data_IF_724851578779
#
_entry.id   IF_724851578779
#
_cell.length_a   1.000
_cell.length_b   1.000
_cell.length_c   1.000
_cell.angle_alpha   90.00
_cell.angle_beta   90.00
_cell.angle_gamma   90.00
#
_symmetry.space_group_name_H-M   'P 1'
#
loop_
_entity.id
_entity.type
_entity.pdbx_description
1 polymer ?
#
# COMPACT_ATOMS: atom_id res chain seq x y z
N UNK A 1 51.96 3.05 27.47
CA UNK A 1 51.07 2.14 26.89
C UNK A 1 50.36 2.83 25.62
N UNK A 2 50.85 2.49 24.46
CA UNK A 2 50.29 2.44 23.32
C UNK A 2 48.70 2.08 22.91
N UNK A 3 47.87 2.49 23.09
CA UNK A 3 46.76 2.22 22.69
C UNK A 3 46.34 1.71 20.97
N UNK A 4 46.71 0.23 20.91
CA UNK A 4 46.85 -0.08 19.91
C UNK A 4 45.23 -0.11 18.51
N UNK A 5 44.78 0.66 17.60
CA UNK A 5 44.11 0.89 17.09
C UNK A 5 43.47 -0.53 16.54
N UNK A 6 42.98 -0.80 16.81
CA UNK A 6 41.96 -2.04 16.38
C UNK A 6 40.90 -1.64 15.39
N UNK A 7 41.91 -1.64 13.74
CA UNK A 7 41.11 -1.14 12.55
C UNK A 7 40.41 -2.36 12.35
N UNK A 8 39.02 -2.63 12.39
CA UNK A 8 37.74 -3.72 12.23
C UNK A 8 37.68 -3.93 10.86
N UNK A 9 38.60 -4.08 10.00
CA UNK A 9 37.69 -3.94 8.58
C UNK A 9 36.90 -5.33 8.32
N UNK A 10 35.58 -4.11 8.61
CA UNK A 10 34.04 -4.89 8.20
C UNK A 10 34.09 -5.32 6.98
N UNK A 11 34.67 -6.66 6.40
CA UNK A 11 34.33 -6.98 5.24
C UNK A 11 32.71 -7.43 5.19
N UNK A 12 31.90 -6.57 4.73
CA UNK A 12 30.48 -6.60 4.19
C UNK A 12 30.46 -7.41 2.63
N UNK A 13 30.97 -8.62 3.22
CA UNK A 13 30.18 -9.57 1.91
C UNK A 13 29.37 -9.71 1.54
N UNK A 14 29.16 -8.67 0.23
CA UNK A 14 28.13 -7.83 -0.63
C UNK A 14 27.13 -8.77 -0.61
N UNK A 15 26.03 -8.69 0.09
CA UNK A 15 24.55 -9.54 -0.58
C UNK A 15 24.21 -9.12 -1.76
N UNK A 16 24.47 -9.67 -3.24
CA UNK A 16 24.55 -9.54 -4.66
C UNK A 16 23.18 -8.73 -4.49
N UNK A 17 22.85 -7.38 -4.57
CA UNK A 17 21.48 -6.77 -4.87
C UNK A 17 20.72 -7.71 -5.20
N UNK A 18 19.66 -7.59 -5.29
CA UNK A 18 18.69 -8.33 -5.58
C UNK A 18 17.78 -7.42 -6.84
N UNK A 19 18.02 -8.10 -7.96
CA UNK A 19 17.07 -7.44 -9.33
C UNK A 19 16.39 -7.96 -9.67
N UNK A 20 15.03 -7.97 -9.77
CA UNK A 20 13.51 -8.53 -10.15
C UNK A 20 13.16 -8.07 -11.30
N UNK A 21 12.59 -8.13 -11.86
CA UNK A 21 11.82 -7.43 -13.33
C UNK A 21 10.38 -7.43 -13.16
N UNK A 22 10.18 -6.21 -11.91
CA UNK A 22 8.78 -6.03 -11.60
C UNK A 22 8.00 -5.17 -12.15
N UNK A 23 7.34 -5.54 -13.21
CA UNK A 23 6.76 -4.89 -14.47
C UNK A 23 5.06 -4.00 -13.82
N UNK A 24 4.81 -2.89 -13.66
CA UNK A 24 3.98 -2.27 -13.74
C UNK A 24 2.61 -3.18 -13.34
N UNK A 25 1.69 -2.91 -12.56
CA UNK A 25 0.03 -3.48 -12.57
C UNK A 25 -0.44 -3.15 -13.60
N UNK A 26 -1.10 -3.81 -14.60
CA UNK A 26 -2.04 -3.35 -15.63
C UNK A 26 -2.94 -2.33 -15.96
N UNK A 27 -3.26 -1.20 -16.72
CA UNK A 27 -4.48 -0.66 -16.37
C UNK A 27 -5.18 -1.56 -16.94
N UNK A 28 -6.67 -0.85 -15.99
CA UNK A 28 -7.89 -1.72 -16.15
C UNK A 28 -8.39 -2.07 -17.97
N UNK A 29 -8.05 -1.06 -19.21
CA UNK A 29 -8.13 -1.51 -20.13
C UNK A 29 -7.62 -2.42 -20.57
N UNK A 30 -6.37 -3.11 -20.15
CA UNK A 30 -5.84 -3.90 -20.71
C UNK A 30 -5.58 -5.39 -19.76
N UNK A 31 -6.03 -5.36 -18.42
CA UNK A 31 -6.61 -6.18 -17.61
C UNK A 31 -8.23 -6.74 -18.33
N UNK A 32 -9.26 -6.10 -18.87
CA UNK A 32 -10.52 -6.47 -19.27
C UNK A 32 -10.30 -7.04 -20.81
N UNK A 33 -9.07 -6.63 -21.95
CA UNK A 33 -8.83 -7.47 -23.14
C UNK A 33 -7.87 -8.87 -22.41
N UNK A 34 -7.11 -8.61 -21.70
CA UNK A 34 -6.73 -10.14 -21.10
C UNK A 34 -7.39 -10.97 -20.88
N UNK A 35 -8.44 -10.89 -20.05
CA UNK A 35 -9.90 -11.13 -18.90
C UNK A 35 -10.69 -12.21 -20.43
N UNK A 36 -10.76 -10.52 -21.47
CA UNK A 36 -11.69 -11.46 -22.81
C UNK A 36 -11.34 -12.35 -23.72
N UNK A 37 -9.55 -12.16 -23.66
CA UNK A 37 -8.78 -12.93 -25.28
C UNK A 37 -8.08 -13.72 -24.87
N UNK A 38 -7.19 -13.48 -23.50
CA UNK A 38 -6.14 -14.54 -23.23
C UNK A 38 -5.94 -14.58 -21.76
N UNK A 39 -7.01 -14.93 -21.04
CA UNK A 39 -7.53 -15.76 -19.71
C UNK A 39 -6.05 -15.90 -18.88
N UNK A 40 -5.74 -17.02 -19.36
CA UNK A 40 -4.46 -17.63 -19.61
C UNK A 40 -3.14 -16.92 -19.41
N UNK A 41 -2.55 -15.54 -20.31
CA UNK A 41 -1.57 -14.81 -19.20
C UNK A 41 -2.06 -14.07 -18.57
N UNK A 42 -3.11 -13.86 -18.57
CA UNK A 42 -3.77 -13.12 -17.14
C UNK A 42 -3.64 -13.78 -15.94
N UNK A 43 -4.08 -14.56 -15.66
CA UNK A 43 -3.35 -15.74 -14.33
C UNK A 43 -2.06 -15.36 -14.34
N UNK A 44 -1.39 -16.28 -15.67
CA UNK A 44 0.33 -16.40 -14.74
C UNK A 44 0.71 -15.04 -14.66
N UNK A 45 0.58 -13.84 -15.34
CA UNK A 45 0.76 -12.15 -14.80
C UNK A 45 0.25 -12.08 -13.78
N UNK A 46 -0.66 -12.50 -12.64
CA UNK A 46 -0.69 -12.46 -11.15
C UNK A 46 -0.03 -13.56 -10.49
N UNK A 47 -0.05 -14.40 -10.99
CA UNK A 47 1.01 -16.05 -10.01
C UNK A 47 2.34 -15.48 -10.21
N UNK A 48 3.03 -14.89 -11.35
CA UNK A 48 4.45 -13.96 -11.04
C UNK A 48 4.33 -13.34 -10.29
N UNK A 49 3.14 -12.04 -10.18
CA UNK A 49 3.42 -10.81 -8.92
C UNK A 49 3.33 -11.69 -7.86
N UNK A 50 2.44 -12.74 -7.52
CA UNK A 50 2.08 -13.30 -5.78
C UNK A 50 3.43 -14.01 -5.85
N UNK A 51 4.64 -14.82 -6.27
CA UNK A 51 5.86 -15.14 -6.58
C UNK A 51 6.81 -14.58 -5.94
N UNK A 52 6.69 -12.98 -6.40
CA UNK A 52 7.29 -11.70 -6.15
C UNK A 52 7.38 -11.59 -5.06
N UNK A 53 6.35 -11.07 -5.08
CA UNK A 53 6.02 -10.55 -3.64
C UNK A 53 6.08 -11.50 -2.53
N UNK A 54 5.84 -12.94 -2.18
CA UNK A 54 6.00 -14.00 -1.76
C UNK A 54 7.63 -14.06 -1.41
N UNK A 55 8.79 -13.93 -2.49
CA UNK A 55 10.07 -13.70 -2.31
C UNK A 55 10.54 -12.70 -1.29
N UNK A 56 9.69 -11.71 -1.84
CA UNK A 56 10.09 -9.80 -1.33
C UNK A 56 9.66 -10.33 0.56
N UNK A 57 9.00 -11.08 0.15
CA UNK A 57 8.62 -11.06 2.30
C UNK A 57 9.40 -12.00 3.11
N UNK A 58 10.58 -13.22 2.13
CA UNK A 58 11.35 -13.86 2.84
C UNK A 58 12.62 -12.86 3.07
N UNK A 59 12.71 -12.96 4.92
CA UNK A 59 13.90 -12.37 5.08
C UNK A 59 13.96 -10.97 5.26
N UNK A 60 15.09 -10.85 4.76
CA UNK A 60 15.53 -9.52 3.78
C UNK A 60 15.38 -9.08 2.70
N UNK A 61 15.05 -10.32 2.29
CA UNK A 61 14.84 -9.32 0.66
C UNK A 61 14.71 -8.09 0.02
N UNK A 62 13.42 -7.59 0.88
CA UNK A 62 13.20 -6.24 0.85
C UNK A 62 14.12 -5.31 0.81
N UNK A 63 15.11 -4.98 1.64
CA UNK A 63 15.87 -4.50 2.62
C UNK A 63 17.50 -5.03 1.44
N UNK A 64 17.69 -5.72 0.78
CA UNK A 64 18.55 -6.10 -0.29
C UNK A 64 18.42 -5.83 -2.06
N UNK A 65 17.15 -5.26 -1.98
CA UNK A 65 16.62 -4.63 -3.65
C UNK A 65 18.24 -3.78 -4.09
N UNK A 66 18.35 -4.06 -5.43
CA UNK A 66 18.95 -2.70 -6.14
C UNK A 66 18.34 -1.56 -5.98
N UNK A 67 18.28 -0.47 -6.52
CA UNK A 67 17.82 0.84 -6.63
C UNK A 67 16.76 0.69 -7.78
N UNK A 68 17.13 0.70 -8.78
CA UNK A 68 16.18 0.32 -10.23
C UNK A 68 14.80 -0.61 -9.36
N UNK A 69 15.35 -1.82 -9.16
CA UNK A 69 13.91 -2.77 -8.53
C UNK A 69 13.02 -2.12 -7.78
N UNK A 70 13.61 -1.65 -6.91
CA UNK A 70 12.92 -0.99 -5.47
C UNK A 70 11.96 0.15 -6.25
N UNK A 71 12.71 0.93 -7.18
CA UNK A 71 12.22 1.83 -7.82
C UNK A 71 10.85 1.26 -8.72
N UNK A 72 11.05 0.32 -9.42
CA UNK A 72 9.40 -0.14 -10.02
C UNK A 72 8.61 -0.79 -9.20
N UNK A 73 9.27 -1.53 -7.43
CA UNK A 73 8.38 -1.55 -6.77
C UNK A 73 7.30 -0.79 -6.51
N UNK A 74 7.92 0.58 -6.13
CA UNK A 74 7.30 1.75 -6.16
C UNK A 74 6.07 2.12 -7.13
N UNK A 75 7.03 2.05 -8.34
CA UNK A 75 5.80 1.95 -9.53
C UNK A 75 5.11 1.11 -9.66
N UNK A 76 4.67 -0.17 -9.21
CA UNK A 76 4.01 -1.13 -9.43
C UNK A 76 3.12 -0.89 -7.95
N UNK A 77 3.27 -0.88 -6.77
CA UNK A 77 2.68 -0.20 -5.80
C UNK A 77 1.37 0.93 -6.28
N UNK A 78 2.24 2.52 -6.41
CA UNK A 78 1.25 2.67 -6.86
C UNK A 78 0.15 2.22 -7.89
N UNK A 79 0.52 2.16 -8.58
CA UNK A 79 -0.23 2.01 -10.24
C UNK A 79 -1.39 0.77 -9.88
N UNK A 80 -1.07 -0.23 -9.14
CA UNK A 80 -1.54 -1.31 -8.13
C UNK A 80 -2.81 -1.25 -7.69
N UNK A 81 -2.35 0.23 -6.41
CA UNK A 81 -3.33 0.82 -5.15
C UNK A 81 -4.49 1.86 -6.20
N UNK A 82 -3.67 2.49 -7.63
CA UNK A 82 -4.94 2.90 -8.04
C UNK A 82 -5.70 2.14 -8.61
N UNK A 83 -5.34 1.62 -9.70
CA UNK A 83 -6.12 0.56 -10.51
C UNK A 83 -6.86 -0.37 -9.60
N UNK A 84 -6.97 -1.09 -8.22
CA UNK A 84 -7.92 -1.86 -7.82
C UNK A 84 -8.73 -1.08 -6.70
N UNK A 85 -8.58 0.58 -7.01
CA UNK A 85 -9.36 1.54 -6.02
C UNK A 85 -10.59 2.11 -7.00
N UNK A 86 -10.02 2.40 -7.93
CA UNK A 86 -11.15 2.53 -9.18
C UNK A 86 -11.97 1.34 -9.67
N UNK A 87 -11.30 0.01 -9.27
CA UNK A 87 -12.68 -1.27 -10.22
C UNK A 87 -13.58 -1.77 -8.81
N UNK A 88 -13.54 -0.93 -7.52
CA UNK A 88 -14.97 -1.75 -7.04
C UNK A 88 -16.12 -1.78 -7.33
N UNK A 89 -16.72 -3.04 -7.94
CA UNK A 89 -17.97 -2.99 -8.39
C UNK A 89 -17.55 -3.20 -10.03
N UNK A 90 -16.55 -2.99 -10.47
CA UNK A 90 -16.39 -3.20 -12.60
C UNK A 90 -15.50 -4.22 -13.06
N UNK A 91 -15.26 -5.12 -12.34
CA UNK A 91 -14.64 -6.46 -12.93
C UNK A 91 -15.52 -7.50 -12.65
N UNK A 92 -16.68 -7.83 -11.55
CA UNK A 92 -17.28 -8.45 -11.45
C UNK A 92 -18.63 -8.67 -12.93
N UNK A 93 -18.99 -7.74 -13.34
CA UNK A 93 -19.84 -7.72 -14.91
C UNK A 93 -18.96 -8.60 -15.87
N UNK A 94 -17.81 -8.99 -15.59
CA UNK A 94 -16.99 -9.37 -16.70
C UNK A 94 -16.43 -11.08 -16.90
N UNK A 95 -17.15 -11.11 -15.29
CA UNK A 95 -16.90 -13.15 -15.72
C UNK A 95 -15.78 -13.52 -15.29
N UNK A 96 -14.84 -12.86 -14.02
CA UNK A 96 -13.47 -13.82 -14.08
C UNK A 96 -14.01 -14.88 -13.01
N UNK A 97 -12.39 -15.59 -13.89
CA UNK A 97 -12.26 -16.90 -13.75
C UNK A 97 -11.68 -17.54 -11.72
N UNK A 98 -12.56 -18.65 -11.21
CA UNK A 98 -12.00 -18.75 -10.15
C UNK A 98 -10.19 -18.29 -9.44
N UNK A 99 -9.71 -18.99 -10.60
CA UNK A 99 -8.32 -18.83 -10.02
C UNK A 99 -7.84 -17.43 -10.06
N UNK A 100 -7.75 -16.60 -11.02
CA UNK A 100 -7.85 -15.24 -11.08
C UNK A 100 -8.29 -14.83 -9.85
N UNK A 101 -9.44 -14.81 -9.36
CA UNK A 101 -9.97 -14.25 -8.19
C UNK A 101 -9.22 -14.52 -6.94
N UNK A 102 -8.95 -15.91 -7.15
CA UNK A 102 -7.56 -16.66 -5.95
C UNK A 102 -6.39 -15.73 -5.67
N UNK A 103 -6.01 -15.67 -7.40
CA UNK A 103 -4.46 -15.05 -7.25
C UNK A 103 -4.25 -13.88 -6.63
N UNK A 104 -5.61 -12.91 -6.92
CA UNK A 104 -5.78 -11.97 -6.86
C UNK A 104 -6.25 -11.44 -5.84
N UNK A 105 -6.77 -12.51 -5.08
CA UNK A 105 -6.88 -12.69 -3.15
C UNK A 105 -5.30 -12.56 -2.81
N UNK A 106 -4.54 -12.92 -3.05
CA UNK A 106 -3.02 -13.46 -2.33
C UNK A 106 -2.29 -12.25 -2.22
N UNK A 107 -2.38 -11.95 -3.77
CA UNK A 107 -1.97 -10.37 -4.44
C UNK A 107 -2.14 -9.57 -3.26
N UNK A 108 -3.37 -9.50 -3.06
CA UNK A 108 -4.22 -8.28 -2.10
C UNK A 108 -3.08 -8.30 -0.83
N UNK A 109 -3.34 -9.74 -0.05
CA UNK A 109 -3.21 -10.50 0.87
C UNK A 109 -1.07 -9.88 1.30
N UNK A 110 -0.45 -10.43 0.51
CA UNK A 110 0.64 -10.22 0.13
C UNK A 110 1.28 -8.54 0.02
N UNK A 111 0.71 -7.78 -0.77
CA UNK A 111 0.91 -6.41 -1.22
C UNK A 111 0.65 -5.57 0.63
N UNK A 112 -0.34 -5.51 1.06
CA UNK A 112 -0.59 -5.68 1.98
C UNK A 112 0.08 -5.65 3.11
N UNK A 113 0.49 -7.12 3.38
CA UNK A 113 2.25 -7.07 4.07
C UNK A 113 3.14 -6.78 3.97
N UNK A 114 3.35 -6.75 2.59
CA UNK A 114 5.02 -5.79 2.51
C UNK A 114 4.17 -4.17 3.18
N UNK A 115 3.37 -3.82 2.48
CA UNK A 115 3.29 -2.13 2.90
C UNK A 115 3.33 -1.94 4.59
N UNK A 116 3.19 -2.99 5.46
CA UNK A 116 2.87 -2.80 6.95
C UNK A 116 4.61 -3.67 7.25
N UNK A 117 5.69 -3.97 6.46
CA UNK A 117 7.08 -4.82 6.42
C UNK A 117 7.79 -3.44 6.65
N UNK A 118 7.05 -2.64 5.23
CA UNK A 118 8.20 -1.69 4.95
C UNK A 118 7.60 0.15 5.36
N UNK A 119 6.55 -0.20 5.66
CA UNK A 119 6.21 1.18 6.12
C UNK A 119 5.60 1.98 5.01
N UNK A 120 4.96 3.38 5.20
CA UNK A 120 4.82 4.09 3.94
C UNK A 120 5.57 5.00 3.17
N UNK A 121 6.68 5.13 4.30
CA UNK A 121 7.60 6.31 4.05
C UNK A 121 8.86 5.20 2.73
N UNK A 122 8.88 4.38 3.27
CA UNK A 122 10.11 3.72 2.40
C UNK A 122 9.91 3.14 1.01
N UNK A 123 7.91 3.16 1.22
CA UNK A 123 7.36 2.78 -0.23
C UNK A 123 6.73 4.10 -0.84
N UNK A 124 7.11 5.24 -0.51
CA UNK A 124 7.04 6.29 -1.32
C UNK A 124 5.36 6.41 -1.23
N UNK A 125 4.36 5.83 -0.62
CA UNK A 125 2.82 5.86 -0.40
C UNK A 125 2.57 7.56 0.61
N UNK A 126 1.95 8.10 -0.86
CA UNK A 126 1.63 9.73 0.02
C UNK A 126 0.09 10.32 -1.35
N UNK A 127 -0.37 11.17 -0.54
CA UNK A 127 -1.46 11.67 -1.48
C UNK A 127 -2.55 10.98 -1.46
N UNK A 128 -2.56 10.90 -2.97
CA UNK A 128 -3.38 9.72 -3.85
C UNK A 128 -3.36 8.71 -3.31
N UNK A 129 -1.94 7.98 -3.86
CA UNK A 129 -1.55 6.43 -3.12
C UNK A 129 -2.11 6.33 -1.71
N UNK A 130 -1.88 7.26 -0.90
CA UNK A 130 -2.31 6.98 0.60
C UNK A 130 -4.06 6.88 0.36
N UNK A 131 -4.46 7.74 -0.29
CA UNK A 131 -6.09 7.72 -0.32
C UNK A 131 -6.65 6.36 -1.27
N UNK A 132 -5.84 5.68 -1.83
CA UNK A 132 -6.15 4.22 -2.97
C UNK A 132 -5.61 3.27 -1.64
N UNK A 133 -4.41 3.25 -1.09
CA UNK A 133 -4.35 2.63 0.22
C UNK A 133 -5.63 2.60 1.11
N UNK A 134 -6.39 3.56 1.77
CA UNK A 134 -7.31 3.41 2.81
C UNK A 134 -8.31 2.49 1.66
N UNK A 135 -8.46 2.86 0.33
CA UNK A 135 -10.13 2.22 -0.38
C UNK A 135 -10.01 1.33 -0.10
N UNK A 136 -8.50 0.55 -0.29
CA UNK A 136 -8.32 -0.66 -0.96
C UNK A 136 -8.56 -1.71 0.44
N UNK A 137 -8.07 -1.31 1.41
CA UNK A 137 -7.82 -2.20 2.21
C UNK A 137 -8.46 -1.56 3.80
N UNK A 138 -9.07 -0.93 4.10
CA UNK A 138 -9.89 0.31 5.42
C UNK A 138 -10.85 -0.85 5.69
N UNK A 139 -11.93 -1.23 4.84
CA UNK A 139 -12.94 -2.34 5.22
C UNK A 139 -12.64 -3.65 5.95
N UNK A 140 -11.51 -3.75 5.74
CA UNK A 140 -10.51 -4.85 5.90
C UNK A 140 -10.20 -5.36 7.21
N UNK A 141 -8.90 -3.94 7.04
CA UNK A 141 -7.97 -4.14 7.94
C UNK A 141 -8.22 -2.50 8.67
N UNK A 142 -8.80 -1.79 9.41
CA UNK A 142 -8.69 -0.49 9.98
C UNK A 142 -7.83 -0.26 10.89
N UNK A 143 -7.70 -1.13 11.85
CA UNK A 143 -7.00 -0.75 13.00
C UNK A 143 -5.60 -0.98 11.96
N UNK A 144 -4.96 -1.50 11.73
CA UNK A 144 -3.77 -1.29 10.69
C UNK A 144 -3.46 0.03 10.04
N UNK A 145 -4.86 0.03 9.26
CA UNK A 145 -4.43 1.21 8.43
C UNK A 145 -4.34 2.70 9.07
N UNK A 146 -5.00 2.61 10.01
CA UNK A 146 -4.89 3.94 11.64
C UNK A 146 -3.66 3.67 11.96
N UNK A 147 -3.15 2.72 11.98
CA UNK A 147 -1.47 2.40 12.87
C UNK A 147 -0.65 2.88 11.53
N UNK A 148 -1.01 2.89 10.33
CA UNK A 148 -0.40 3.16 9.05
C UNK A 148 -0.32 4.60 8.96
N UNK A 149 -1.40 5.27 9.38
CA UNK A 149 -1.14 6.66 8.93
C UNK A 149 -1.03 7.46 10.19
N UNK A 150 -1.40 6.93 11.40
CA UNK A 150 -0.43 7.83 12.84
C UNK A 150 0.39 7.64 13.25
N UNK A 151 0.89 6.32 12.57
CA UNK A 151 2.94 6.06 12.65
C UNK A 151 2.61 4.98 13.85
N UNK A 152 1.95 4.70 14.50
CA UNK A 152 1.93 3.40 15.70
C UNK A 152 2.46 1.79 15.21
N UNK A 153 1.71 2.01 13.58
CA UNK A 153 2.39 0.70 13.11
C UNK A 153 3.87 1.00 12.62
N UNK A 154 5.12 0.22 13.63
CA UNK A 154 6.04 0.51 12.92
C UNK A 154 6.21 -0.05 11.76
N UNK A 155 6.99 0.02 10.93
CA UNK A 155 8.04 -1.02 10.12
C UNK A 155 8.84 -1.68 10.68
N UNK A 156 8.98 -3.08 9.79
CA UNK A 156 9.95 -4.01 10.19
C UNK A 156 11.41 -3.75 9.79
N UNK A 157 11.71 -3.41 8.46
CA UNK A 157 12.81 -2.80 8.02
C UNK A 157 13.43 -1.73 9.09
N UNK A 158 14.71 -1.67 8.69
CA UNK A 158 15.43 -1.19 9.10
C UNK A 158 15.75 0.54 8.33
N UNK A 159 14.52 1.22 8.58
CA UNK A 159 14.95 2.49 7.76
C UNK A 159 15.12 3.82 8.47
N UNK A 160 16.10 4.16 7.63
CA UNK A 160 17.02 5.55 9.48
C UNK A 160 15.71 6.59 9.30
N UNK A 161 14.66 6.15 8.88
CA UNK A 161 13.64 7.58 9.09
C UNK A 161 12.29 7.18 9.55
N UNK A 162 12.14 7.45 10.38
CA UNK A 162 10.93 7.43 11.80
C UNK A 162 9.66 7.62 10.64
N UNK A 163 8.50 7.02 10.40
CA UNK A 163 7.39 6.87 10.25
C UNK A 163 6.19 8.11 10.99
N UNK A 164 6.05 9.27 10.63
CA UNK A 164 5.37 10.08 10.73
C UNK A 164 4.19 10.32 10.60
N UNK A 165 3.16 10.52 11.53
CA UNK A 165 2.14 11.15 11.49
C UNK A 165 1.52 11.46 9.98
N UNK A 166 0.73 10.54 9.16
CA UNK A 166 -0.41 11.52 8.06
C UNK A 166 -1.62 11.68 8.09
N UNK A 167 -2.18 11.64 9.74
CA UNK A 167 -3.77 11.79 9.43
C UNK A 167 -3.55 13.18 8.93
N UNK A 168 -3.06 14.69 9.27
CA UNK A 168 -3.01 15.53 8.09
C UNK A 168 -2.96 15.58 6.83
N UNK A 169 -2.25 14.96 6.49
CA UNK A 169 -2.19 14.53 4.94
C UNK A 169 -3.77 13.84 4.09
N UNK A 170 -4.36 12.87 5.08
CA UNK A 170 -5.38 12.49 5.06
C UNK A 170 -6.66 13.01 4.44
N UNK A 171 -6.69 13.78 5.92
CA UNK A 171 -7.25 15.46 5.80
C UNK A 171 -7.32 16.33 4.41
N UNK A 172 -6.33 16.92 4.46
CA UNK A 172 -5.99 17.66 3.56
C UNK A 172 -6.25 17.29 2.12
N UNK A 173 -6.31 16.16 1.61
CA UNK A 173 -6.74 15.20 0.45
C UNK A 173 -8.56 15.12 0.23
N UNK A 174 -8.66 14.82 1.72
CA UNK A 174 -10.04 14.75 1.91
C UNK A 174 -11.10 16.01 1.51
N UNK A 175 -10.41 17.27 2.16
CA UNK A 175 -10.82 18.39 1.81
C UNK A 175 -10.58 19.26 -0.12
N UNK A 176 -9.55 18.74 -0.34
CA UNK A 176 -9.85 18.62 -1.90
C UNK A 176 -10.71 18.25 -2.77
N UNK A 177 -10.87 16.42 -2.12
CA UNK A 177 -11.99 15.86 -3.11
C UNK A 177 -13.23 16.39 -2.76
N UNK A 178 -13.39 17.13 -1.57
CA UNK A 178 -15.05 17.46 -1.06
C UNK A 178 -14.91 18.76 -1.87
N UNK A 179 -14.14 20.21 -2.00
CA UNK A 179 -13.89 21.36 -2.57
C UNK A 179 -14.06 21.16 -4.00
N UNK A 180 -13.18 20.15 -4.73
CA UNK A 180 -13.18 19.68 -6.25
C UNK A 180 -14.46 19.09 -6.71
N UNK A 181 -15.84 18.90 -6.11
CA UNK A 181 -16.38 18.10 -6.29
C UNK A 181 -16.42 16.43 -6.86
N UNK A 182 -15.02 16.22 -6.31
CA UNK A 182 -14.34 14.70 -6.20
C UNK A 182 -15.14 13.85 -5.71
N UNK A 183 -15.44 14.13 -4.55
CA UNK A 183 -15.77 13.30 -3.54
C UNK A 183 -16.86 12.04 -3.89
N UNK A 184 -16.67 11.02 -3.69
CA UNK A 184 -17.75 9.94 -4.29
C UNK A 184 -18.43 9.26 -2.49
N UNK A 185 -19.35 8.52 -3.18
CA UNK A 185 -20.33 7.63 -1.94
C UNK A 185 -18.87 6.55 -1.38
N UNK A 186 -17.85 5.95 -2.05
CA UNK A 186 -17.16 5.34 -1.56
C UNK A 186 -16.11 5.79 -0.59
N UNK A 187 -16.07 6.69 -1.30
CA UNK A 187 -14.60 7.58 -0.22
C UNK A 187 -15.57 8.39 1.06
N UNK A 188 -17.04 8.78 0.90
CA UNK A 188 -17.80 8.34 2.61
C UNK A 188 -17.53 7.00 3.20
N UNK A 189 -17.69 6.03 2.48
CA UNK A 189 -18.03 4.58 2.96
C UNK A 189 -16.71 3.93 3.80
N UNK A 190 -15.52 4.83 2.88
CA UNK A 190 -14.09 4.43 3.33
C UNK A 190 -13.62 5.50 4.75
N UNK A 191 -14.44 7.23 4.64
CA UNK A 191 -14.20 7.45 5.75
C UNK A 191 -15.03 7.01 7.10
N UNK A 192 -15.93 6.50 7.10
CA UNK A 192 -16.72 5.68 7.93
C UNK A 192 -16.72 4.53 8.26
N UNK A 193 -15.51 3.73 7.73
CA UNK A 193 -15.13 2.67 7.81
C UNK A 193 -13.80 2.92 8.56
N UNK A 194 -12.97 3.80 8.14
CA UNK A 194 -11.92 4.27 9.07
C UNK A 194 -12.18 5.18 10.81
N UNK A 195 -13.61 5.86 10.77
CA UNK A 195 -13.79 6.28 11.84
C UNK A 195 -14.62 5.19 12.45
N UNK A 196 -15.55 4.87 12.12
CA UNK A 196 -16.25 3.79 12.71
C UNK A 196 -16.29 2.54 13.38
N UNK A 197 -15.25 2.12 13.06
CA UNK A 197 -14.46 0.33 12.60
C UNK A 197 -14.66 0.01 14.31
N UNK A 198 -15.31 -0.85 14.99
CA UNK A 198 -14.84 -1.39 16.61
C UNK A 198 -13.79 -2.02 16.40
N UNK A 199 -13.24 -0.98 17.13
CA UNK A 199 -11.62 -1.64 17.01
C UNK A 199 -12.08 -2.39 18.76
N UNK A 200 -11.04 -3.51 18.99
CA UNK A 200 -10.36 -3.68 20.48
C UNK A 200 -10.32 -2.45 20.94
N UNK A 201 -9.36 -1.38 20.73
CA UNK A 201 -9.11 -0.38 21.74
C UNK A 201 -9.77 0.73 21.40
N UNK A 202 -9.88 1.77 22.52
CA UNK A 202 -10.50 3.25 22.35
C UNK A 202 -9.62 3.43 20.63
N UNK A 203 -11.01 4.55 20.36
CA UNK A 203 -10.47 4.82 18.57
C UNK A 203 -10.03 6.23 18.80
N UNK A 204 -8.69 6.18 19.44
CA UNK A 204 -8.31 7.99 19.82
C UNK A 204 -7.62 7.51 18.56
N UNK A 205 -7.73 7.54 17.21
CA UNK A 205 -7.19 7.95 15.95
C UNK A 205 -8.61 9.14 15.54
N UNK A 206 -9.87 8.38 15.45
CA UNK A 206 -10.81 8.88 15.63
C UNK A 206 -11.60 10.21 16.18
N UNK A 207 -11.06 10.82 17.26
CA UNK A 207 -10.87 11.57 18.53
C UNK A 207 -10.68 12.73 17.73
N UNK A 208 -9.15 12.00 16.96
CA UNK A 208 -8.46 13.47 16.60
C UNK A 208 -8.01 13.83 14.86
N UNK A 209 -9.13 12.77 14.19
CA UNK A 209 -8.76 12.96 12.79
C UNK A 209 -10.24 14.24 12.66
N UNK A 210 -11.26 14.08 13.25
CA UNK A 210 -11.98 15.52 12.79
C UNK A 210 -11.84 16.30 14.00
N UNK A 211 -11.03 17.74 13.35
CA UNK A 211 -10.88 19.18 14.03
C UNK A 211 -12.02 19.60 14.19
N UNK A 212 -12.24 20.79 15.16
CA UNK A 212 -13.06 21.81 14.87
C UNK A 212 -13.40 22.70 13.06
N UNK A 213 -12.10 22.55 12.82
CA UNK A 213 -12.22 23.51 11.31
C UNK A 213 -12.62 22.41 9.94
N UNK A 214 -13.02 21.25 10.98
CA UNK A 214 -13.94 20.28 9.70
C UNK A 214 -15.08 20.42 9.76
N UNK A 215 -15.84 20.65 10.53
CA UNK A 215 -17.23 21.15 11.05
C UNK A 215 -17.58 21.89 10.03
N UNK A 216 -17.13 23.20 9.96
CA UNK A 216 -17.47 24.49 8.80
C UNK A 216 -17.03 23.83 7.61
N UNK A 217 -16.46 23.06 7.32
CA UNK A 217 -15.85 22.87 5.98
C UNK A 217 -17.27 21.40 5.42
N UNK A 218 -17.92 20.64 6.40
CA UNK A 218 -19.11 19.80 6.37
C UNK A 218 -20.17 20.32 6.07
N UNK A 219 -20.25 21.64 6.78
CA UNK A 219 -21.65 22.22 6.93
C UNK A 219 -22.09 23.53 6.05
N UNK A 220 -20.95 23.91 5.75
CA UNK A 220 -20.70 24.96 4.05
C UNK A 220 -21.27 24.26 2.75
#
# INVERSE_FOLDING_TARGET
MLSRYNRVIEINGGNADISLPIVKFPPFKLRAQLIEKDPVVWLHLIETYVAYFEYLMQGANVELLDESTLDHLRLFLRTYLHEIADEEGKLLSLGINHDVSEQLYLLKGWIFSLIKKCGLLHLQIFGDSLWNLIKVYVRRNPDSIRGLIDGSLKPRINTQRVQLDKSYQVQQHLKQLIESGKFKRIDLRCVEDLLSAKSMQPNKFAENFFTANWIEILEA
#
